data_IF_835826400460
#
_entry.id   IF_835826400460
#
_cell.length_a   1.000
_cell.length_b   1.000
_cell.length_c   1.000
_cell.angle_alpha   90.00
_cell.angle_beta   90.00
_cell.angle_gamma   90.00
#
_symmetry.space_group_name_H-M   'P 1'
#
loop_
_entity.id
_entity.type
_entity.pdbx_description
1 polymer ?
#
# COMPACT_ATOMS: atom_id res chain seq x y z
N UNK A 1 14.38 31.44 -6.53
CA UNK A 1 13.75 30.55 -5.53
C UNK A 1 14.96 29.61 -5.82
N UNK A 2 15.56 29.41 -5.38
CA UNK A 2 16.46 28.40 -5.42
C UNK A 2 15.91 27.23 -4.59
N UNK A 3 16.40 25.88 -4.79
CA UNK A 3 16.03 24.58 -4.66
C UNK A 3 17.33 24.25 -3.69
N UNK A 4 17.47 24.81 -2.68
CA UNK A 4 18.23 24.39 -1.21
C UNK A 4 17.68 23.59 -0.21
N UNK A 5 17.82 22.60 -0.19
CA UNK A 5 17.31 21.78 0.95
C UNK A 5 16.32 20.96 1.16
N UNK A 6 16.70 19.97 -0.15
CA UNK A 6 14.88 19.06 -0.19
C UNK A 6 15.20 17.51 0.64
N UNK A 7 14.85 17.57 1.68
CA UNK A 7 14.76 16.62 3.07
C UNK A 7 14.00 15.56 2.11
N UNK A 8 14.29 14.24 2.28
CA UNK A 8 13.78 13.26 2.40
C UNK A 8 12.38 13.18 2.71
N UNK A 9 11.52 12.61 1.93
CA UNK A 9 10.09 12.95 2.69
C UNK A 9 9.38 14.10 2.30
N UNK A 10 9.62 15.35 2.05
CA UNK A 10 9.56 16.83 1.80
C UNK A 10 8.64 16.52 0.83
N UNK A 11 7.88 17.69 0.31
CA UNK A 11 6.15 17.75 -0.28
C UNK A 11 6.77 18.80 -1.02
N UNK A 12 6.99 18.59 -2.34
CA UNK A 12 7.50 19.57 -3.58
C UNK A 12 6.53 20.27 -4.29
N UNK A 13 5.05 19.49 -4.26
CA UNK A 13 4.42 19.99 -4.72
C UNK A 13 2.94 19.58 -4.33
N UNK A 14 1.66 20.20 -3.80
CA UNK A 14 0.14 19.53 -3.44
C UNK A 14 -0.77 20.19 -4.65
N UNK A 15 -1.29 19.51 -5.03
CA UNK A 15 -2.65 19.77 -5.22
C UNK A 15 -3.63 19.52 -4.69
N UNK A 16 -4.60 20.49 -4.18
CA UNK A 16 -5.30 20.13 -3.61
C UNK A 16 -6.74 19.32 -4.63
N UNK A 17 -7.79 18.14 -3.54
CA UNK A 17 -8.49 17.76 -4.29
C UNK A 17 -9.73 18.79 -5.06
N UNK A 18 -10.19 18.12 -5.73
CA UNK A 18 -11.25 19.14 -6.77
C UNK A 18 -12.55 19.39 -5.83
N UNK A 19 -12.97 18.74 -4.78
CA UNK A 19 -13.94 18.36 -3.84
C UNK A 19 -15.65 18.69 -5.22
N UNK A 20 -15.31 17.47 -6.57
CA UNK A 20 -16.53 17.38 -6.87
C UNK A 20 -17.91 17.05 -6.49
N UNK A 21 -18.65 18.25 -6.01
CA UNK A 21 -20.19 17.52 -5.42
C UNK A 21 -20.85 17.16 -6.60
N UNK A 22 -20.82 16.74 -7.85
CA UNK A 22 -21.07 15.98 -8.97
C UNK A 22 -20.95 14.27 -8.81
N UNK A 23 -19.54 14.18 -8.12
CA UNK A 23 -18.49 12.92 -8.32
C UNK A 23 -18.92 12.39 -6.88
N UNK A 24 -19.21 13.12 -5.89
CA UNK A 24 -20.06 12.48 -4.52
C UNK A 24 -21.41 12.25 -4.98
N UNK A 25 -22.15 12.60 -5.37
CA UNK A 25 -23.84 12.44 -6.10
C UNK A 25 -23.32 11.01 -7.11
N UNK A 26 -22.45 11.00 -7.75
CA UNK A 26 -22.16 9.89 -8.94
C UNK A 26 -22.11 8.51 -7.83
N UNK A 27 -21.31 8.40 -6.98
CA UNK A 27 -20.86 7.97 -5.54
C UNK A 27 -21.92 7.46 -5.14
N UNK A 28 -22.71 7.94 -3.97
CA UNK A 28 -23.86 7.49 -3.66
C UNK A 28 -25.00 7.55 -4.80
N UNK A 29 -25.22 7.20 -5.96
CA UNK A 29 -25.88 6.59 -6.97
C UNK A 29 -25.35 4.96 -7.37
N UNK A 30 -23.75 4.92 -7.10
CA UNK A 30 -23.69 3.53 -7.59
C UNK A 30 -23.02 2.88 -6.36
N UNK A 31 -23.32 3.43 -5.13
CA UNK A 31 -23.70 2.57 -3.92
C UNK A 31 -24.77 2.29 -3.68
N UNK A 32 -25.46 3.10 -4.15
CA UNK A 32 -27.15 2.11 -4.15
C UNK A 32 -27.34 1.14 -5.31
N UNK A 33 -27.26 1.29 -6.35
CA UNK A 33 -26.86 0.20 -7.45
C UNK A 33 -26.19 -1.23 -6.80
N UNK A 34 -24.76 -0.63 -6.37
CA UNK A 34 -24.09 -1.55 -5.91
C UNK A 34 -24.83 -2.43 -4.67
N UNK A 35 -25.84 -2.17 -3.82
CA UNK A 35 -26.43 -2.15 -2.70
C UNK A 35 -27.35 -3.81 -3.32
N UNK A 36 -27.90 -3.32 -4.35
CA UNK A 36 -29.23 -3.72 -5.15
C UNK A 36 -28.64 -5.26 -5.80
N UNK A 37 -27.18 -5.17 -6.73
CA UNK A 37 -26.75 -6.34 -7.08
C UNK A 37 -26.08 -6.84 -6.21
N UNK A 38 -25.81 -6.55 -4.78
CA UNK A 38 -25.07 -7.76 -4.02
C UNK A 38 -26.20 -8.45 -3.22
N UNK A 39 -27.71 -7.37 -2.73
CA UNK A 39 -28.98 -7.99 -2.70
C UNK A 39 -29.30 -9.11 -3.62
N UNK A 40 -29.43 -9.10 -4.78
CA UNK A 40 -29.44 -10.07 -5.66
C UNK A 40 -28.57 -10.76 -6.06
N UNK A 41 -27.33 -10.79 -5.79
CA UNK A 41 -26.55 -11.84 -5.40
C UNK A 41 -26.63 -13.12 -4.48
N UNK A 42 -26.82 -12.46 -3.33
CA UNK A 42 -27.12 -12.72 -2.10
C UNK A 42 -28.41 -14.00 -2.29
N UNK A 43 -29.10 -13.11 -2.78
CA UNK A 43 -30.61 -13.62 -2.53
C UNK A 43 -30.50 -15.26 -3.68
N UNK A 44 -29.96 -14.62 -5.10
CA UNK A 44 -29.28 -15.89 -5.69
C UNK A 44 -29.04 -17.16 -5.33
N UNK A 45 -27.72 -16.44 -4.12
CA UNK A 45 -27.42 -17.87 -3.72
C UNK A 45 -28.31 -18.52 -2.47
N UNK A 46 -29.02 -17.23 -2.24
CA UNK A 46 -29.37 -18.50 -0.90
C UNK A 46 -30.61 -19.32 -1.54
N UNK A 47 -31.38 -18.57 -2.99
CA UNK A 47 -32.35 -19.88 -3.37
C UNK A 47 -31.60 -20.48 -4.51
N UNK A 48 -30.66 -21.34 -4.00
CA UNK A 48 -29.35 -21.91 -4.97
C UNK A 48 -29.27 -22.19 -6.35
N UNK A 49 -29.65 -20.96 -7.09
CA UNK A 49 -29.14 -20.47 -8.24
C UNK A 49 -27.59 -20.99 -8.36
N UNK A 50 -26.75 -21.05 -7.62
CA UNK A 50 -25.46 -21.67 -8.14
C UNK A 50 -25.66 -23.25 -8.08
N UNK A 51 -26.58 -24.13 -7.68
CA UNK A 51 -26.34 -25.53 -8.47
C UNK A 51 -27.20 -25.86 -9.38
N UNK A 52 -27.38 -24.77 -10.41
CA UNK A 52 -28.07 -24.90 -11.87
C UNK A 52 -27.08 -23.78 -12.80
N UNK A 53 -26.34 -24.89 -13.76
CA UNK A 53 -25.35 -24.29 -15.05
C UNK A 53 -25.53 -22.62 -15.04
N UNK A 54 -27.30 -22.07 -15.69
CA UNK A 54 -27.13 -21.35 -16.31
C UNK A 54 -27.50 -19.92 -15.37
N UNK A 55 -27.91 -20.41 -13.67
CA UNK A 55 -28.15 -19.31 -12.54
C UNK A 55 -26.61 -19.62 -12.14
N UNK A 56 -25.57 -20.48 -12.42
CA UNK A 56 -24.39 -20.15 -11.52
C UNK A 56 -23.64 -18.78 -12.65
N UNK A 57 -23.92 -19.29 -14.07
CA UNK A 57 -23.40 -18.37 -15.05
C UNK A 57 -23.99 -16.91 -14.72
N UNK A 58 -24.94 -16.46 -13.93
CA UNK A 58 -25.71 -15.87 -13.96
C UNK A 58 -25.19 -14.97 -12.56
N UNK A 59 -24.85 -15.56 -11.72
CA UNK A 59 -24.51 -15.62 -10.44
C UNK A 59 -22.89 -14.65 -11.17
N UNK A 60 -22.09 -15.20 -11.62
CA UNK A 60 -20.73 -15.08 -12.03
C UNK A 60 -20.67 -13.72 -13.06
N UNK A 61 -22.00 -13.47 -13.74
CA UNK A 61 -21.92 -12.14 -14.03
C UNK A 61 -22.16 -10.86 -13.26
N UNK A 62 -23.08 -11.34 -12.03
CA UNK A 62 -23.26 -10.42 -11.33
C UNK A 62 -22.48 -10.49 -10.61
N UNK A 63 -21.59 -11.16 -10.21
CA UNK A 63 -19.93 -10.66 -9.32
C UNK A 63 -19.12 -9.86 -9.96
N UNK A 64 -18.87 -9.96 -11.03
CA UNK A 64 -18.48 -9.62 -12.24
C UNK A 64 -19.19 -8.39 -12.24
N UNK A 65 -20.30 -7.53 -12.12
CA UNK A 65 -20.53 -6.39 -12.42
C UNK A 65 -20.38 -6.08 -10.59
N UNK A 66 -20.53 -6.34 -10.22
CA UNK A 66 -20.35 -5.61 -8.64
C UNK A 66 -18.51 -4.90 -8.65
N UNK A 67 -17.79 -5.97 -8.88
CA UNK A 67 -16.62 -5.72 -9.10
C UNK A 67 -16.22 -4.55 -9.81
N UNK A 68 -16.97 -4.19 -10.48
CA UNK A 68 -16.63 -3.47 -11.59
C UNK A 68 -17.13 -2.27 -11.30
N UNK A 69 -18.50 -2.02 -10.45
CA UNK A 69 -19.14 -1.15 -9.78
C UNK A 69 -18.16 -0.45 -8.85
N UNK A 70 -17.56 -1.09 -7.78
CA UNK A 70 -16.82 -0.92 -6.90
C UNK A 70 -15.70 -0.17 -7.19
N UNK A 71 -14.78 -0.89 -8.68
CA UNK A 71 -13.79 -0.21 -9.21
C UNK A 71 -14.03 1.18 -9.25
N UNK A 72 -15.05 1.13 -10.05
CA UNK A 72 -15.52 2.44 -10.32
C UNK A 72 -15.32 3.81 -9.25
N UNK A 73 -16.64 3.35 -8.17
CA UNK A 73 -16.69 3.48 -6.87
C UNK A 73 -15.29 5.25 -6.37
N UNK A 74 -14.05 3.64 -6.49
CA UNK A 74 -13.01 3.53 -6.02
C UNK A 74 -11.78 4.79 -7.20
N UNK A 75 -12.32 4.40 -8.31
CA UNK A 75 -12.09 4.89 -9.29
C UNK A 75 -11.84 6.54 -9.43
N UNK A 76 -13.40 7.22 -9.12
CA UNK A 76 -14.11 8.12 -8.86
C UNK A 76 -13.67 8.43 -7.59
N UNK A 77 -13.41 8.28 -6.32
CA UNK A 77 -12.66 8.92 -5.11
C UNK A 77 -11.63 9.13 -5.17
N UNK A 78 -10.35 8.23 -6.11
CA UNK A 78 -9.19 8.54 -6.14
C UNK A 78 -8.92 9.93 -7.37
N UNK A 79 -9.95 9.80 -8.09
CA UNK A 79 -9.54 10.92 -8.90
C UNK A 79 -9.66 12.45 -8.17
N UNK A 80 -11.39 12.07 -7.71
CA UNK A 80 -12.22 13.98 -7.49
C UNK A 80 -11.79 13.66 -5.67
N UNK A 81 -11.03 12.95 -4.96
CA UNK A 81 -11.05 13.40 -3.55
C UNK A 81 -9.61 12.63 -3.22
N UNK A 82 -8.71 12.36 -3.48
CA UNK A 82 -7.64 11.85 -3.05
C UNK A 82 -6.61 13.07 -3.36
N UNK A 83 -5.91 14.12 -2.86
CA UNK A 83 -4.76 15.02 -2.98
C UNK A 83 -3.77 14.25 -3.67
N UNK A 84 -3.32 15.14 -5.01
CA UNK A 84 -2.18 14.67 -5.47
C UNK A 84 -0.47 15.44 -5.14
N UNK A 85 0.31 14.75 -4.50
CA UNK A 85 1.29 14.89 -3.63
C UNK A 85 2.41 14.62 -4.35
N UNK A 86 3.56 15.35 -4.66
CA UNK A 86 4.64 14.79 -5.19
C UNK A 86 5.64 15.11 -3.72
N UNK A 87 5.83 13.91 -3.53
CA UNK A 87 6.70 13.56 -2.32
C UNK A 87 8.30 13.16 -2.67
N UNK A 88 9.34 14.17 -2.36
CA UNK A 88 10.19 13.68 -2.67
C UNK A 88 11.50 12.21 -2.37
N UNK A 89 11.54 11.45 -2.91
CA UNK A 89 11.82 10.28 -2.30
C UNK A 89 13.06 9.82 -3.26
N UNK A 90 14.28 9.76 -2.06
CA UNK A 90 15.28 8.92 -2.16
C UNK A 90 15.53 8.15 -2.88
N UNK A 91 16.28 8.11 -3.94
CA UNK A 91 16.71 6.27 -4.65
C UNK A 91 17.62 5.47 -3.60
N UNK A 92 17.37 5.04 -3.33
CA UNK A 92 18.15 3.67 -2.33
C UNK A 92 18.94 3.14 -3.25
N UNK A 93 20.18 2.75 -2.73
CA UNK A 93 21.20 2.16 -3.89
C UNK A 93 20.80 0.23 -3.00
N UNK A 94 20.43 -0.53 -4.26
CA UNK A 94 19.96 -1.94 -3.99
C UNK A 94 20.86 -2.39 -3.15
N UNK A 95 22.22 -2.33 -2.83
CA UNK A 95 22.78 -3.10 -1.85
C UNK A 95 22.91 -2.17 -0.47
N UNK A 96 22.14 -1.08 0.35
CA UNK A 96 21.86 -0.56 1.24
C UNK A 96 20.14 -1.51 1.98
N UNK A 97 19.56 -1.90 1.51
CA UNK A 97 18.65 -2.72 1.71
C UNK A 97 18.63 -3.91 2.74
N UNK A 98 19.63 -4.29 3.37
CA UNK A 98 20.25 -4.95 4.33
C UNK A 98 20.65 -4.47 5.66
N UNK A 99 19.91 -3.00 6.27
CA UNK A 99 19.83 -2.35 7.16
C UNK A 99 18.45 -1.70 7.56
N UNK A 100 17.32 -2.40 8.36
CA UNK A 100 16.55 -2.10 8.30
C UNK A 100 16.07 -0.99 9.44
N UNK A 101 16.68 -0.52 9.71
CA UNK A 101 16.44 0.89 10.42
C UNK A 101 18.08 1.92 10.15
N UNK A 102 17.58 2.88 10.30
CA UNK A 102 18.10 4.59 10.71
C UNK A 102 19.69 4.40 11.40
N UNK A 103 19.62 4.11 12.66
CA UNK A 103 20.51 3.68 13.87
C UNK A 103 21.34 2.58 13.15
N UNK A 104 21.43 1.95 12.06
CA UNK A 104 22.34 0.75 11.70
C UNK A 104 23.60 1.92 11.01
N UNK A 105 23.42 3.07 10.32
CA UNK A 105 24.30 3.65 9.28
C UNK A 105 25.39 3.84 9.46
N UNK A 106 25.78 3.74 10.52
CA UNK A 106 27.27 4.17 11.37
C UNK A 106 28.13 2.60 11.20
N UNK A 107 27.89 1.28 10.89
CA UNK A 107 27.88 0.03 10.74
C UNK A 107 28.45 -0.24 13.03
N UNK A 108 27.97 -1.15 13.24
CA UNK A 108 28.46 -1.79 14.44
C UNK A 108 29.67 -2.24 13.59
N UNK A 109 30.98 -1.99 14.03
CA UNK A 109 32.37 -2.99 14.11
C UNK A 109 32.09 -4.51 15.15
N UNK A 110 31.42 -5.12 14.14
CA UNK A 110 31.67 -6.73 14.59
C UNK A 110 32.90 -6.95 14.26
N UNK A 111 34.03 -6.64 15.29
CA UNK A 111 35.27 -7.63 15.22
C UNK A 111 36.04 -6.80 16.13
N UNK A 112 36.07 -5.53 16.63
CA UNK A 112 37.29 -4.96 17.06
C UNK A 112 37.89 -5.97 18.52
N UNK A 113 37.27 -6.07 19.21
CA UNK A 113 37.83 -7.19 20.16
C UNK A 113 37.43 -8.90 20.11
N UNK A 114 36.89 -9.12 18.87
CA UNK A 114 36.71 -10.60 18.62
C UNK A 114 37.78 -11.26 18.13
N UNK A 115 38.83 -10.75 18.05
CA UNK A 115 40.42 -11.07 17.87
C UNK A 115 40.89 -11.23 19.11
N UNK A 116 41.22 -10.35 19.55
CA UNK A 116 41.40 -10.10 21.47
C UNK A 116 40.88 -11.04 21.89
N UNK A 117 39.49 -11.28 21.94
CA UNK A 117 38.91 -12.32 22.62
C UNK A 117 39.20 -13.81 22.62
N UNK A 118 39.64 -14.29 21.28
CA UNK A 118 40.21 -15.66 20.87
C UNK A 118 41.86 -15.45 21.26
N UNK A 119 42.54 -14.71 20.88
CA UNK A 119 43.89 -14.67 21.83
C UNK A 119 44.10 -15.17 22.96
N UNK A 120 42.59 -14.29 23.89
CA UNK A 120 42.75 -14.36 25.40
C UNK A 120 42.54 -16.03 25.70
N UNK A 121 41.42 -16.72 24.98
CA UNK A 121 41.47 -18.00 24.83
C UNK A 121 42.04 -18.66 24.49
N UNK A 122 42.51 -18.67 23.81
CA UNK A 122 44.08 -19.50 23.27
C UNK A 122 45.30 -19.55 24.25
N UNK A 123 45.79 -18.34 25.22
CA UNK A 123 47.00 -17.91 24.92
C UNK A 123 46.19 -17.58 26.49
N UNK A 124 46.10 -17.69 27.65
CA UNK A 124 45.67 -17.18 29.29
C UNK A 124 47.07 -16.64 29.55
N UNK A 125 48.47 -16.32 29.37
CA UNK A 125 49.17 -15.92 29.91
C UNK A 125 49.82 -14.78 28.80
N UNK A 126 49.16 -13.38 29.72
CA UNK A 126 49.44 -12.22 28.99
C UNK A 126 50.06 -11.99 30.09
N UNK A 127 51.38 -11.52 30.37
CA UNK A 127 52.57 -10.83 31.45
C UNK A 127 51.51 -9.54 31.50
N UNK A 128 51.55 -8.96 32.50
CA UNK A 128 51.31 -7.73 33.13
C UNK A 128 51.96 -6.66 33.06
#
# INVERSE_FOLDING_TARGET
>A
MSSEGSTYGDIHRYEPARESTAAAIAIVLLTVIEIVFVGLFTYGLVNGWGYVETGNMFLGFTLAVIFVDLAFILALYRKEFLPDVMIVKKRRRKWEDLYVREEDADGRELGGNAWEHVKRAVYPYYKK
#
